data_IF_428986663777
#
_entry.id   IF_428986663777
#
_cell.length_a   1.000
_cell.length_b   1.000
_cell.length_c   1.000
_cell.angle_alpha   90.00
_cell.angle_beta   90.00
_cell.angle_gamma   90.00
#
_symmetry.space_group_name_H-M   'P 1'
#
loop_
_entity.id
_entity.type
_entity.pdbx_description
1 polymer ?
#
# COMPACT_ATOMS: atom_id res chain seq x y z
N UNK A 1 -16.45 -70.39 25.29
CA UNK A 1 -15.31 -69.83 23.73
C UNK A 1 -15.60 -68.61 23.10
N UNK A 2 -16.88 -67.78 23.62
CA UNK A 2 -17.14 -66.43 23.26
C UNK A 2 -16.46 -65.56 23.73
N UNK A 3 -16.13 -65.55 24.61
CA UNK A 3 -15.41 -64.15 25.56
C UNK A 3 -13.83 -63.60 25.20
N UNK A 4 -13.44 -64.91 24.84
CA UNK A 4 -11.70 -64.22 24.26
C UNK A 4 -11.84 -63.88 23.13
N UNK A 5 -12.45 -64.22 22.15
CA UNK A 5 -12.36 -63.67 20.49
C UNK A 5 -13.11 -61.74 20.55
N UNK A 6 -13.64 -61.22 21.74
CA UNK A 6 -14.18 -60.08 22.10
C UNK A 6 -12.52 -59.17 22.71
N UNK A 7 -11.86 -59.83 23.33
CA UNK A 7 -10.64 -59.32 23.91
C UNK A 7 -9.53 -58.86 23.08
N UNK A 8 -9.38 -59.91 22.11
CA UNK A 8 -8.54 -59.75 21.12
C UNK A 8 -8.99 -58.65 20.32
N UNK A 9 -10.15 -58.58 19.39
CA UNK A 9 -10.67 -57.45 18.99
C UNK A 9 -10.08 -55.65 19.07
N UNK A 10 -10.42 -55.83 20.37
CA UNK A 10 -10.07 -54.57 21.22
C UNK A 10 -8.52 -54.24 21.35
N UNK A 11 -7.66 -55.11 21.41
CA UNK A 11 -6.54 -55.28 21.80
C UNK A 11 -6.20 -54.49 20.74
N UNK A 12 -6.40 -55.21 19.34
CA UNK A 12 -5.90 -55.08 17.88
C UNK A 12 -6.18 -53.56 17.54
N UNK A 13 -7.39 -52.92 17.81
CA UNK A 13 -7.68 -51.88 17.11
C UNK A 13 -7.37 -50.60 18.40
N UNK A 14 -6.71 -50.93 19.85
CA UNK A 14 -5.99 -50.24 20.45
C UNK A 14 -4.32 -50.13 19.82
N UNK A 15 -4.03 -51.27 19.13
CA UNK A 15 -2.51 -51.23 18.69
C UNK A 15 -2.72 -50.19 17.62
N UNK A 16 -3.32 -50.52 16.42
CA UNK A 16 -3.85 -49.42 15.10
C UNK A 16 -3.84 -48.50 15.85
N UNK A 17 -4.70 -47.70 16.36
CA UNK A 17 -4.84 -46.45 17.30
C UNK A 17 -3.92 -45.61 17.90
N UNK A 18 -3.41 -46.46 19.04
CA UNK A 18 -1.37 -46.49 19.47
C UNK A 18 -0.73 -46.01 18.50
N UNK A 19 -0.64 -46.86 17.50
CA UNK A 19 0.40 -46.85 16.31
C UNK A 19 0.06 -45.59 14.83
N UNK A 20 -1.50 -45.07 14.91
CA UNK A 20 -1.85 -43.85 14.29
C UNK A 20 -1.39 -42.75 14.71
N UNK A 21 -1.43 -42.73 16.39
CA UNK A 21 -1.51 -41.55 17.01
C UNK A 21 0.42 -40.84 16.95
N UNK A 22 0.83 -42.31 17.40
CA UNK A 22 2.16 -42.44 17.00
C UNK A 22 2.83 -41.45 16.09
N UNK A 23 1.95 -42.03 14.38
CA UNK A 23 2.44 -41.54 13.39
C UNK A 23 2.37 -39.90 13.07
N UNK A 24 0.79 -39.77 13.24
CA UNK A 24 0.28 -38.26 13.78
C UNK A 24 1.11 -37.39 14.10
N UNK A 25 2.26 -37.69 15.70
CA UNK A 25 3.10 -37.06 16.43
C UNK A 25 4.56 -36.91 15.84
N UNK A 26 4.35 -37.73 15.40
CA UNK A 26 6.36 -38.13 14.48
C UNK A 26 5.86 -36.94 12.71
N UNK A 27 4.99 -36.76 12.34
CA UNK A 27 4.92 -36.12 11.43
C UNK A 27 4.93 -34.65 11.65
N UNK A 28 4.22 -34.13 12.80
CA UNK A 28 4.21 -32.70 13.36
C UNK A 28 5.44 -32.48 13.58
N UNK A 29 6.00 -33.01 14.24
CA UNK A 29 7.55 -32.99 14.59
C UNK A 29 8.26 -32.89 13.79
N UNK A 30 8.63 -33.78 12.67
CA UNK A 30 9.20 -33.11 11.72
C UNK A 30 9.15 -32.31 10.74
N UNK A 31 7.76 -31.70 10.87
CA UNK A 31 7.62 -31.07 10.10
C UNK A 31 8.19 -29.14 11.14
N UNK A 32 7.66 -29.51 12.09
CA UNK A 32 8.61 -28.38 13.07
C UNK A 32 10.02 -28.36 12.79
N UNK A 33 10.61 -29.36 13.04
CA UNK A 33 11.89 -29.52 12.69
C UNK A 33 12.39 -28.86 11.38
N UNK A 34 11.59 -29.11 9.77
CA UNK A 34 11.63 -28.29 8.99
C UNK A 34 12.04 -26.95 8.63
N UNK A 35 10.49 -26.50 9.38
CA UNK A 35 10.53 -25.15 9.55
C UNK A 35 11.55 -24.59 10.50
N UNK A 36 12.21 -25.07 11.10
CA UNK A 36 13.32 -24.63 11.94
C UNK A 36 14.73 -24.58 11.34
N UNK A 37 14.63 -25.27 10.12
CA UNK A 37 16.02 -25.20 9.29
C UNK A 37 16.21 -23.51 8.67
N UNK A 38 17.38 -23.09 8.85
CA UNK A 38 18.00 -22.05 8.99
C UNK A 38 17.73 -21.58 7.13
N UNK A 39 17.42 -22.66 5.95
CA UNK A 39 17.23 -22.18 4.84
C UNK A 39 15.49 -22.34 4.35
N UNK A 40 14.96 -22.70 5.03
CA UNK A 40 13.51 -22.31 5.12
C UNK A 40 13.19 -20.74 5.69
N UNK A 41 13.59 -20.78 6.58
CA UNK A 41 13.16 -19.59 7.46
C UNK A 41 13.67 -18.00 6.44
N UNK A 42 14.88 -18.05 5.83
CA UNK A 42 14.90 -17.26 4.55
C UNK A 42 14.16 -17.03 3.44
N UNK A 43 13.72 -18.23 3.26
CA UNK A 43 12.97 -18.64 2.38
C UNK A 43 11.57 -17.78 2.73
N UNK A 44 11.10 -18.36 3.72
CA UNK A 44 9.64 -17.46 4.53
C UNK A 44 9.94 -15.68 4.55
N UNK A 45 10.90 -15.45 4.98
CA UNK A 45 10.97 -14.37 5.28
C UNK A 45 11.25 -13.44 4.05
N UNK A 46 11.85 -14.16 2.95
CA UNK A 46 11.94 -13.46 1.27
C UNK A 46 10.37 -13.62 0.82
N UNK A 47 9.66 -14.76 1.06
CA UNK A 47 8.14 -14.66 0.83
C UNK A 47 6.88 -13.78 1.46
N UNK A 48 7.39 -13.45 2.88
CA UNK A 48 6.78 -12.39 3.41
C UNK A 48 7.12 -10.54 2.64
N UNK A 49 8.23 -10.91 2.64
CA UNK A 49 8.50 -9.25 2.11
C UNK A 49 8.03 -9.06 0.71
N UNK A 50 8.27 -10.79 -0.08
CA UNK A 50 7.91 -10.38 -1.31
C UNK A 50 5.89 -10.45 -1.40
N UNK A 51 5.43 -10.60 -0.67
CA UNK A 51 3.66 -10.37 -0.10
C UNK A 51 3.47 -9.35 0.39
N UNK A 52 4.49 -8.76 1.14
CA UNK A 52 4.11 -7.07 1.69
C UNK A 52 4.51 -6.04 0.60
N UNK A 53 5.26 -6.41 -0.51
CA UNK A 53 5.20 -5.78 -1.23
C UNK A 53 3.97 -5.60 -2.41
N UNK A 54 3.38 -6.86 -2.67
CA UNK A 54 2.41 -6.51 -3.49
C UNK A 54 0.89 -6.48 -2.66
N UNK A 55 0.70 -6.70 -1.02
CA UNK A 55 -0.17 -5.90 -0.59
C UNK A 55 -0.09 -4.45 -0.49
N UNK A 56 1.43 -3.81 -0.86
CA UNK A 56 1.42 -2.36 -0.34
C UNK A 56 1.35 -1.35 -1.62
N UNK A 57 1.47 -2.55 -2.93
CA UNK A 57 1.03 -2.19 -4.31
C UNK A 57 -0.30 -2.27 -4.60
N UNK A 58 -1.64 -2.90 -4.14
CA UNK A 58 -2.12 -2.79 -4.05
C UNK A 58 -3.64 -2.22 -3.51
N UNK A 59 -2.72 -1.61 -1.89
CA UNK A 59 -3.60 -0.79 -0.78
C UNK A 59 -3.09 0.31 -1.21
N UNK A 60 -4.43 0.87 -1.09
CA UNK A 60 -4.42 2.56 -1.17
C UNK A 60 -5.11 3.23 0.57
N UNK A 61 -4.26 4.65 0.64
CA UNK A 61 -4.49 5.29 1.33
C UNK A 61 -5.50 5.80 1.41
N UNK A 62 -6.75 5.89 1.18
CA UNK A 62 -7.89 6.20 0.10
C UNK A 62 -7.76 7.64 1.68
N UNK A 63 -8.54 8.92 1.16
CA UNK A 63 -9.22 10.09 1.95
C UNK A 63 -9.72 9.85 3.47
N UNK A 64 -10.29 8.53 3.57
CA UNK A 64 -10.54 7.90 4.71
C UNK A 64 -9.61 7.74 5.41
N UNK A 65 -8.56 7.81 5.47
CA UNK A 65 -7.25 7.46 6.56
C UNK A 65 -6.82 5.85 6.94
N UNK A 66 -7.45 5.04 6.01
CA UNK A 66 -7.63 3.46 6.44
C UNK A 66 -7.01 2.79 5.01
N UNK A 67 -6.28 1.96 5.13
CA UNK A 67 -5.58 1.06 4.03
C UNK A 67 -7.18 0.74 2.98
N UNK A 68 -7.63 0.86 2.24
CA UNK A 68 -8.31 0.36 1.34
C UNK A 68 -7.85 -0.79 -0.04
N UNK A 69 -8.59 -1.63 -0.63
CA UNK A 69 -7.81 -2.00 -2.15
C UNK A 69 -8.50 -1.72 -2.92
N UNK A 70 -7.41 -1.69 -3.59
CA UNK A 70 -7.98 -0.87 -4.93
C UNK A 70 -9.33 -0.36 -5.35
N UNK A 71 -9.65 -1.93 -5.96
CA UNK A 71 -10.50 -2.36 -6.33
C UNK A 71 -12.13 -2.45 -6.06
N UNK A 72 -11.76 -1.39 -4.36
CA UNK A 72 -13.25 -1.45 -3.86
C UNK A 72 -13.97 0.29 -3.98
N UNK A 73 -12.98 0.55 -4.27
CA UNK A 73 -13.18 1.91 -4.09
C UNK A 73 -13.80 2.41 -5.71
N UNK A 74 -14.94 3.37 -5.66
CA UNK A 74 -15.75 3.28 -6.27
C UNK A 74 -15.09 4.04 -7.82
N UNK A 75 -14.23 4.21 -7.99
CA UNK A 75 -13.20 5.54 -8.85
C UNK A 75 -12.05 5.09 -9.40
N UNK A 76 -11.92 5.49 -10.59
CA UNK A 76 -10.47 5.17 -10.87
C UNK A 76 -9.22 5.49 -10.28
N UNK A 77 -8.58 4.78 -9.71
CA UNK A 77 -7.57 5.36 -8.56
C UNK A 77 -6.66 4.75 -9.26
N UNK A 78 -5.32 5.98 -9.61
CA UNK A 78 -4.16 5.71 -10.07
C UNK A 78 -2.70 5.89 -9.04
N UNK A 79 -1.85 5.14 -8.19
CA UNK A 79 -1.13 5.08 -7.27
C UNK A 79 0.00 5.75 -7.88
N UNK A 80 1.08 6.47 -7.35
CA UNK A 80 2.71 6.28 -8.34
C UNK A 80 3.15 6.31 -6.65
N UNK A 81 4.36 4.95 -6.43
CA UNK A 81 5.12 4.46 -5.45
C UNK A 81 6.33 5.30 -5.39
N UNK A 82 6.58 5.27 -4.05
CA UNK A 82 7.99 5.53 -3.50
C UNK A 82 9.36 5.26 -5.47
N UNK A 83 8.59 4.31 -5.52
CA UNK A 83 10.23 3.61 -6.76
C UNK A 83 9.58 4.10 -7.87
N UNK A 84 8.37 4.88 -8.14
CA UNK A 84 8.30 5.03 -9.66
C UNK A 84 8.59 6.47 -9.08
N UNK A 85 8.75 7.27 -8.28
CA UNK A 85 9.49 8.70 -8.09
C UNK A 85 10.42 8.80 -8.43
N UNK A 86 11.08 7.59 -7.94
CA UNK A 86 12.66 7.66 -7.93
C UNK A 86 13.07 7.67 -9.50
N UNK A 87 12.23 6.35 -10.21
CA UNK A 87 12.88 6.35 -11.49
C UNK A 87 12.45 7.24 -12.39
N UNK A 88 11.42 8.18 -11.98
CA UNK A 88 11.05 9.36 -13.11
C UNK A 88 11.61 10.32 -13.21
N UNK A 89 12.69 10.45 -11.91
CA UNK A 89 13.39 11.85 -11.69
C UNK A 89 13.17 13.46 -11.75
N UNK A 90 11.52 13.11 -11.10
CA UNK A 90 10.74 14.62 -10.95
C UNK A 90 11.40 15.15 -9.71
N UNK A 91 11.48 16.20 -9.22
CA UNK A 91 12.03 16.66 -8.61
C UNK A 91 10.70 17.86 -7.60
N UNK A 92 9.89 17.87 -8.20
CA UNK A 92 8.57 18.35 -8.11
C UNK A 92 7.54 17.53 -7.76
N UNK A 93 6.50 18.05 -7.08
CA UNK A 93 4.91 16.94 -6.92
C UNK A 93 4.48 17.48 -8.26
N UNK A 94 4.09 18.31 -8.64
CA UNK A 94 3.72 18.76 -10.23
C UNK A 94 4.09 17.92 -11.11
N UNK A 95 5.55 17.51 -11.00
CA UNK A 95 6.11 16.88 -12.04
C UNK A 95 5.79 15.35 -11.98
N UNK A 96 6.19 14.80 -10.63
CA UNK A 96 5.39 13.33 -10.32
C UNK A 96 4.07 13.34 -10.60
N UNK A 97 2.83 14.16 -10.39
CA UNK A 97 1.68 14.00 -11.05
C UNK A 97 1.83 13.85 -12.47
N UNK A 98 3.00 14.24 -13.50
CA UNK A 98 2.40 14.11 -14.67
C UNK A 98 2.25 12.41 -15.31
N UNK A 99 2.98 11.94 -14.42
CA UNK A 99 2.75 9.99 -14.34
C UNK A 99 1.47 9.90 -14.56
N UNK A 100 0.73 10.63 -13.77
CA UNK A 100 -0.91 9.91 -13.37
C UNK A 100 -1.77 9.96 -14.79
N UNK A 101 -2.52 9.19 -15.63
CA UNK A 101 -2.97 9.34 -16.71
C UNK A 101 -3.99 10.20 -16.76
N UNK A 102 -4.45 10.99 -17.33
CA UNK A 102 -5.56 12.36 -17.44
C UNK A 102 -5.37 13.37 -16.52
N UNK A 103 -4.33 13.29 -15.57
CA UNK A 103 -3.67 14.67 -14.97
C UNK A 103 -3.01 15.51 -15.86
N UNK A 104 -3.26 16.71 -16.00
CA UNK A 104 -2.76 17.78 -16.66
C UNK A 104 -1.98 18.47 -15.86
N UNK A 105 -0.72 19.10 -16.25
CA UNK A 105 0.48 19.99 -15.40
C UNK A 105 0.51 21.18 -16.13
N UNK A 106 0.16 22.01 -15.93
CA UNK A 106 0.30 23.49 -16.36
C UNK A 106 1.52 24.15 -15.49
N UNK A 107 2.22 24.66 -15.91
CA UNK A 107 3.50 25.43 -15.10
C UNK A 107 3.54 26.67 -15.75
N UNK A 108 2.85 28.11 -14.98
CA UNK A 108 2.98 29.42 -15.27
C UNK A 108 4.28 29.87 -15.69
N UNK A 109 4.82 29.66 -14.13
CA UNK A 109 6.16 30.43 -14.34
C UNK A 109 6.81 29.87 -13.22
N UNK A 110 8.16 30.20 -12.54
CA UNK A 110 9.16 29.11 -11.77
C UNK A 110 8.29 29.16 -10.13
N UNK A 111 7.45 29.43 -9.89
CA UNK A 111 6.76 29.46 -8.83
C UNK A 111 5.21 28.38 -9.01
N UNK A 112 4.68 29.32 -9.79
CA UNK A 112 3.23 28.75 -10.26
C UNK A 112 2.94 27.14 -11.28
N UNK A 113 2.16 26.88 -10.16
CA UNK A 113 1.66 25.23 -11.18
C UNK A 113 0.11 25.33 -11.18
N UNK A 114 -0.43 24.63 -12.17
CA UNK A 114 -1.76 24.11 -12.25
C UNK A 114 -1.69 23.00 -12.36
N UNK A 115 -2.54 22.08 -11.80
CA UNK A 115 -2.66 20.55 -11.66
C UNK A 115 -4.39 20.42 -11.88
N UNK A 116 -4.37 19.88 -12.88
CA UNK A 116 -6.27 19.47 -13.21
C UNK A 116 -6.70 17.86 -14.02
N UNK A 117 -7.35 17.37 -13.04
CA UNK A 117 -7.97 15.92 -13.66
C UNK A 117 -8.91 16.33 -14.33
N UNK A 118 -8.97 15.55 -15.64
CA UNK A 118 -10.62 15.50 -16.51
C UNK A 118 -10.56 16.90 -17.09
N UNK A 119 -10.22 17.82 -17.53
CA UNK A 119 -10.23 19.32 -18.03
C UNK A 119 -8.91 19.96 -18.24
N UNK A 120 -9.40 21.95 -18.10
CA UNK A 120 -8.35 22.36 -18.56
C UNK A 120 -7.79 22.81 -17.10
N UNK A 121 -6.37 23.20 -17.22
CA UNK A 121 -6.10 23.80 -16.50
C UNK A 121 -5.67 25.68 -16.14
N UNK A 122 -6.50 25.96 -15.67
CA UNK A 122 -6.64 27.23 -14.85
C UNK A 122 -5.70 27.67 -14.18
N UNK A 123 -4.67 28.92 -13.63
CA UNK A 123 -3.83 29.36 -13.08
C UNK A 123 -5.13 29.09 -11.72
N UNK A 124 -5.75 28.85 -10.97
CA UNK A 124 -6.40 28.97 -10.19
C UNK A 124 -7.18 27.46 -10.35
N UNK A 125 -7.32 25.97 -9.42
CA UNK A 125 -8.17 25.06 -10.14
C UNK A 125 -8.66 25.17 -8.80
N UNK A 126 -9.68 25.28 -8.50
CA UNK A 126 -10.64 24.65 -7.25
C UNK A 126 -11.06 23.44 -7.01
N UNK A 127 -11.26 22.64 -8.11
CA UNK A 127 -11.67 21.72 -8.59
C UNK A 127 -11.44 20.20 -8.23
N UNK A 128 -10.15 20.18 -7.40
CA UNK A 128 -9.25 19.34 -7.12
C UNK A 128 -8.77 19.24 -5.35
N UNK A 129 -9.39 18.36 -4.34
CA UNK A 129 -9.63 18.12 -3.25
C UNK A 129 -7.41 17.87 -3.41
N UNK A 130 -6.74 18.15 -2.82
CA UNK A 130 -5.30 18.00 -2.36
C UNK A 130 -5.20 17.70 -1.33
N UNK A 131 -4.65 16.41 -0.62
CA UNK A 131 -4.45 16.25 1.00
C UNK A 131 -2.56 16.16 1.09
N UNK A 132 -2.49 15.80 2.43
CA UNK A 132 -1.08 15.34 2.84
C UNK A 132 -1.27 14.93 3.77
N UNK A 133 -1.23 13.87 4.03
CA UNK A 133 -1.63 12.59 5.01
C UNK A 133 -2.75 13.11 6.30
N UNK A 134 -3.82 13.39 5.38
CA UNK A 134 -5.22 13.33 5.20
C UNK A 134 -5.47 14.84 5.86
N UNK A 135 -4.46 15.68 5.34
CA UNK A 135 -5.00 17.23 6.13
C UNK A 135 -4.64 18.16 3.90
N UNK A 136 -5.71 18.66 4.37
CA UNK A 136 -6.30 19.41 3.10
C UNK A 136 -4.63 20.79 2.79
N UNK A 137 -4.41 20.64 1.79
CA UNK A 137 -3.47 21.94 0.79
C UNK A 137 -3.81 23.04 0.62
N UNK A 138 -5.07 22.89 0.62
CA UNK A 138 -5.79 24.09 0.04
C UNK A 138 -6.05 25.05 0.95
N UNK A 139 -5.42 26.73 0.47
CA UNK A 139 -5.73 28.17 1.18
C UNK A 139 -6.62 28.78 1.06
N UNK A 140 -7.40 29.49 1.78
CA UNK A 140 -8.38 29.89 1.36
C UNK A 140 -8.67 31.26 0.71
N UNK A 141 -7.39 31.69 0.67
CA UNK A 141 -6.84 32.97 -0.24
C UNK A 141 -7.37 32.70 -1.29
N UNK A 142 -6.69 31.67 -2.14
CA UNK A 142 -6.82 31.64 -3.83
C UNK A 142 -6.99 30.23 -4.14
N UNK A 143 -8.01 29.83 -3.13
CA UNK A 143 -9.03 28.52 -3.44
C UNK A 143 -8.26 27.42 -4.61
N UNK A 144 -7.27 27.42 -3.94
CA UNK A 144 -6.15 25.98 -4.53
C UNK A 144 -5.17 25.93 -3.87
N UNK A 145 -4.01 25.12 -4.44
CA UNK A 145 -2.92 24.75 -3.70
C UNK A 145 -1.63 25.37 -4.47
N UNK A 146 -0.84 26.05 -3.22
CA UNK A 146 0.39 26.67 -3.52
C UNK A 146 1.58 25.62 -3.67
N UNK A 147 1.62 24.62 -4.67
CA UNK A 147 2.47 23.71 -5.02
C UNK A 147 3.91 23.87 -4.92
N UNK A 148 4.60 24.81 -4.87
CA UNK A 148 5.87 25.98 -4.67
C UNK A 148 6.28 25.86 -2.91
N UNK A 149 4.64 25.84 -2.08
CA UNK A 149 4.82 26.06 -0.89
C UNK A 149 4.56 24.57 0.09
N UNK A 150 4.32 23.48 -0.72
CA UNK A 150 4.67 22.17 0.14
C UNK A 150 5.63 21.66 0.36
N UNK A 151 6.05 21.77 1.89
CA UNK A 151 7.46 22.16 2.19
C UNK A 151 7.34 20.41 2.76
N UNK A 152 7.54 19.46 1.17
CA UNK A 152 8.02 18.06 2.39
C UNK A 152 9.04 18.23 0.74
N UNK A 153 10.07 16.83 1.12
CA UNK A 153 11.46 16.95 -0.09
C UNK A 153 10.48 15.13 -0.36
N UNK A 154 10.98 15.08 -1.96
CA UNK A 154 10.24 14.16 -2.90
C UNK A 154 10.58 12.70 -2.26
N UNK A 155 11.95 12.69 -1.79
CA UNK A 155 12.32 11.20 -1.13
C UNK A 155 11.90 11.11 0.21
N UNK A 156 10.59 11.94 0.37
CA UNK A 156 10.50 11.12 1.69
C UNK A 156 8.85 11.25 1.34
N UNK A 157 8.58 11.16 0.16
CA UNK A 157 7.32 10.93 -0.10
C UNK A 157 7.20 9.78 -0.58
N UNK A 158 6.37 8.72 0.15
CA UNK A 158 5.93 7.09 -0.20
C UNK A 158 5.05 6.80 -1.31
N UNK A 159 4.27 7.70 -1.38
CA UNK A 159 3.40 7.30 -2.08
C UNK A 159 2.38 8.71 -2.93
N UNK A 160 2.07 8.77 -3.70
CA UNK A 160 1.22 9.87 -4.08
C UNK A 160 -0.05 8.88 -5.32
N UNK A 161 -1.57 8.96 -4.43
CA UNK A 161 -2.79 8.62 -5.35
C UNK A 161 -3.81 9.68 -5.75
N UNK A 162 -4.11 9.46 -7.32
CA UNK A 162 -4.56 10.17 -7.99
C UNK A 162 -5.98 9.57 -7.80
N UNK A 163 -7.31 9.92 -7.30
CA UNK A 163 -8.05 9.60 -8.14
C UNK A 163 -9.24 10.42 -8.52
N UNK A 164 -9.76 9.82 -9.74
CA UNK A 164 -10.60 10.27 -11.12
C UNK A 164 -11.41 10.66 -10.69
N UNK A 165 -12.71 11.46 -10.36
CA UNK A 165 -13.80 11.52 -10.95
C UNK A 165 -14.14 12.43 -9.92
N UNK A 166 -16.02 12.68 -10.14
CA UNK A 166 -16.67 13.48 -8.70
C UNK A 166 -16.60 12.10 -7.60
N UNK A 167 -15.90 13.29 -6.77
CA UNK A 167 -16.21 12.63 -5.41
C UNK A 167 -16.78 13.73 -3.91
N UNK A 168 -17.00 14.40 -4.22
CA UNK A 168 -17.58 15.95 -3.37
C UNK A 168 -18.17 15.17 -2.35
N UNK A 169 -19.42 14.00 -1.99
CA UNK A 169 -19.85 13.63 -1.64
C UNK A 169 -19.24 12.91 -0.59
N UNK A 170 -18.43 12.25 -0.47
CA UNK A 170 -17.07 10.98 -0.59
C UNK A 170 -16.19 11.62 0.52
N UNK A 171 -15.23 12.69 -0.15
CA UNK A 171 -14.23 13.12 -0.26
C UNK A 171 -14.12 14.55 0.57
N UNK A 172 -15.52 15.51 0.24
CA UNK A 172 -15.80 16.91 0.72
C UNK A 172 -15.51 17.67 -0.64
N UNK A 173 -15.88 19.01 -0.03
CA UNK A 173 -16.54 19.90 -1.40
C UNK A 173 -15.56 20.40 -2.33
N UNK A 174 -14.28 20.05 -2.27
CA UNK A 174 -13.33 20.53 -3.68
C UNK A 174 -13.31 19.29 -4.26
N UNK A 175 -13.88 18.22 -4.37
CA UNK A 175 -13.32 16.47 -4.87
C UNK A 175 -14.12 16.53 -6.13
N UNK A 176 -14.10 17.97 -6.83
CA UNK A 176 -15.48 17.58 -8.12
C UNK A 176 -15.34 16.60 -9.27
N UNK A 177 -13.49 17.24 -9.43
CA UNK A 177 -13.02 16.49 -10.36
C UNK A 177 -12.30 15.00 -10.17
N UNK A 178 -11.86 15.40 -8.77
CA UNK A 178 -10.87 14.31 -8.55
C UNK A 178 -10.51 14.68 -7.07
N UNK A 179 -9.64 13.70 -6.33
CA UNK A 179 -8.28 14.02 -5.44
C UNK A 179 -6.57 13.21 -5.68
N UNK A 180 -6.35 14.05 -5.20
CA UNK A 180 -4.74 13.74 -4.94
C UNK A 180 -4.46 13.91 -3.94
N UNK A 181 -3.75 12.43 -3.15
CA UNK A 181 -3.88 12.32 -1.42
C UNK A 181 -2.32 11.77 -1.95
N UNK A 182 -1.59 13.11 -0.78
CA UNK A 182 -0.13 12.55 -0.97
C UNK A 182 0.26 11.66 0.79
N UNK A 183 1.12 10.96 0.63
CA UNK A 183 1.71 10.07 1.73
C UNK A 183 3.21 10.52 1.88
N UNK A 184 3.53 10.85 3.22
CA UNK A 184 4.70 10.47 3.25
C UNK A 184 5.18 9.57 4.34
N UNK A 185 6.88 8.87 3.94
CA UNK A 185 6.95 7.79 4.54
C UNK A 185 7.21 7.97 5.75
N UNK A 186 6.63 6.88 7.07
CA UNK A 186 6.73 6.78 8.03
C UNK A 186 8.10 7.00 8.67
N UNK A 187 8.61 7.51 9.66
CA UNK A 187 9.67 7.68 10.53
C UNK A 187 10.86 5.97 10.40
N UNK A 188 10.14 5.20 10.53
CA UNK A 188 11.01 3.56 10.58
C UNK A 188 11.08 3.30 9.19
N UNK A 189 10.84 3.83 7.68
CA UNK A 189 11.53 3.77 6.66
C UNK A 189 12.57 4.44 6.38
N UNK A 190 12.58 5.59 7.42
CA UNK A 190 13.68 7.09 6.80
C UNK A 190 15.39 6.32 7.28
N UNK A 191 14.60 5.13 8.47
CA UNK A 191 16.39 4.52 9.22
C UNK A 191 16.86 3.34 8.10
N UNK A 192 17.14 3.23 6.63
CA UNK A 192 17.11 2.01 6.42
C UNK A 192 18.11 1.91 5.51
N UNK A 193 18.73 3.13 5.04
CA UNK A 193 19.62 3.30 3.85
C UNK A 193 21.77 3.15 4.45
N UNK A 194 21.16 3.41 5.55
CA UNK A 194 22.80 3.36 6.48
C UNK A 194 23.38 2.04 6.39
N UNK A 195 22.53 0.45 6.37
CA UNK A 195 23.50 -0.72 6.49
C UNK A 195 23.48 -1.32 5.18
N UNK A 196 23.98 -0.90 4.01
CA UNK A 196 24.64 -1.19 3.21
C UNK A 196 25.81 -1.06 2.49
N UNK A 197 26.85 -1.51 3.09
CA UNK A 197 28.07 -1.30 3.39
C UNK A 197 29.04 -1.23 4.19
N UNK A 198 29.55 -2.67 4.88
CA UNK A 198 30.32 -3.12 5.78
C UNK A 198 30.79 -4.71 5.66
#
# INVERSE_FOLDING_TARGET
MFYDNFKISYLISFVIILMLLQNGVCLSSEFSQMNQQPEFHLLNDELEDEFEWLRAETLVYSVNKYPEKLFQIPAAVYKINSEDICRSGALTIPDVLRLSPGTHVAQFNTADWSVAIRGFTTELNNNLLVLMDGRTLYTPIFSGVFWNNVDTIIEDIDSIEVIRGPGGTIWGANAVNGVVNIISKKIKDTQGMEKRKS
#
